data_IF_662649916334
#
_entry.id   IF_662649916334
#
_cell.length_a   1.000
_cell.length_b   1.000
_cell.length_c   1.000
_cell.angle_alpha   90.00
_cell.angle_beta   90.00
_cell.angle_gamma   90.00
#
_symmetry.space_group_name_H-M   'P 1'
#
loop_
_entity.id
_entity.type
_entity.pdbx_description
1 polymer ?
#
# COMPACT_ATOMS: atom_id res chain seq x y z
N UNK A 1 15.55 -44.79 2.97
CA UNK A 1 16.06 -44.05 4.29
C UNK A 1 16.81 -42.78 3.88
N UNK A 2 15.88 -41.56 3.35
CA UNK A 2 15.94 -39.96 2.71
C UNK A 2 17.54 -39.61 2.25
N UNK A 3 17.60 -39.48 0.87
CA UNK A 3 18.56 -38.73 0.29
C UNK A 3 17.93 -37.61 -0.25
N UNK A 4 18.86 -36.45 -0.02
CA UNK A 4 18.96 -35.04 -0.33
C UNK A 4 19.22 -34.87 -1.92
N UNK A 5 19.05 -35.40 -2.41
CA UNK A 5 19.26 -35.40 -3.83
C UNK A 5 17.90 -35.32 -4.48
N UNK A 6 17.11 -35.06 -4.48
CA UNK A 6 15.57 -34.51 -5.63
C UNK A 6 16.12 -32.80 -5.35
N UNK A 7 16.70 -32.60 -6.41
CA UNK A 7 16.35 -31.31 -6.56
C UNK A 7 15.19 -30.93 -7.71
N UNK A 8 14.13 -30.06 -6.83
CA UNK A 8 12.55 -29.90 -7.94
C UNK A 8 13.10 -28.55 -9.04
N UNK A 9 13.22 -28.71 -9.82
CA UNK A 9 13.35 -27.71 -11.18
C UNK A 9 11.65 -27.24 -11.00
N UNK A 10 11.00 -26.39 -10.16
CA UNK A 10 10.26 -25.36 -10.88
C UNK A 10 10.05 -24.68 -9.36
N UNK A 11 10.80 -23.83 -9.11
CA UNK A 11 10.70 -22.31 -8.20
C UNK A 11 10.59 -21.47 -9.28
N UNK A 12 9.69 -21.50 -10.26
CA UNK A 12 9.21 -20.46 -10.93
C UNK A 12 7.51 -20.22 -10.61
N UNK A 13 6.74 -19.41 -10.25
CA UNK A 13 7.37 -18.15 -10.43
C UNK A 13 6.59 -17.34 -9.40
N UNK A 14 5.99 -16.50 -8.46
CA UNK A 14 5.11 -15.19 -7.95
C UNK A 14 4.16 -15.88 -6.96
N UNK A 15 4.48 -16.12 -5.97
CA UNK A 15 3.25 -15.39 -5.50
C UNK A 15 2.72 -14.34 -5.62
N UNK A 16 1.33 -14.12 -5.87
CA UNK A 16 0.89 -12.50 -6.83
C UNK A 16 0.80 -12.04 -5.18
N UNK A 17 2.22 -11.17 -5.12
CA UNK A 17 1.81 -10.20 -3.88
C UNK A 17 0.74 -9.01 -4.30
N UNK A 18 0.02 -9.06 -3.60
CA UNK A 18 -0.95 -8.16 -3.42
C UNK A 18 -0.89 -7.35 -4.71
N UNK A 19 -1.41 -7.41 -5.89
CA UNK A 19 -1.79 -6.42 -7.05
C UNK A 19 -2.04 -4.85 -6.45
N UNK A 20 -0.85 -3.59 -6.65
CA UNK A 20 -1.74 -2.41 -6.28
C UNK A 20 -2.82 -2.16 -6.45
N UNK A 21 -4.30 -2.40 -5.89
CA UNK A 21 -5.44 -1.79 -6.71
C UNK A 21 -5.63 -0.57 -6.39
N UNK A 22 -5.46 0.12 -7.85
CA UNK A 22 -6.30 1.55 -7.90
C UNK A 22 -5.15 2.19 -8.60
N UNK A 23 -4.71 2.72 -9.62
CA UNK A 23 -4.09 3.66 -10.19
C UNK A 23 -4.74 4.80 -10.81
N UNK A 24 -5.64 4.47 -10.10
CA UNK A 24 -6.78 5.52 -10.61
C UNK A 24 -7.13 6.56 -9.12
N UNK A 25 -6.73 6.75 -8.16
CA UNK A 25 -7.13 6.86 -7.02
C UNK A 25 -6.29 7.59 -6.25
N UNK A 26 -6.05 8.75 -5.72
CA UNK A 26 -5.06 9.24 -4.90
C UNK A 26 -4.59 7.89 -3.84
N UNK A 27 -3.53 7.35 -3.55
CA UNK A 27 -3.15 6.37 -3.01
C UNK A 27 -3.28 7.03 -1.42
N UNK A 28 -4.04 5.99 -0.59
CA UNK A 28 -3.54 6.41 1.10
C UNK A 28 -2.53 6.73 1.17
N UNK A 29 -1.50 6.62 0.65
CA UNK A 29 0.11 6.86 0.49
C UNK A 29 0.34 8.15 0.14
N UNK A 30 -0.39 9.02 -0.95
CA UNK A 30 -0.33 10.34 -1.14
C UNK A 30 -0.93 10.69 0.19
N UNK A 31 -2.61 10.63 0.54
CA UNK A 31 -2.80 11.55 1.46
C UNK A 31 -2.36 11.56 2.87
N UNK A 32 -1.66 10.39 3.05
CA UNK A 32 -0.50 10.66 3.65
C UNK A 32 0.69 11.74 3.94
N UNK A 33 0.93 11.85 3.22
CA UNK A 33 2.45 12.03 2.87
C UNK A 33 1.81 13.98 2.92
N UNK A 34 0.74 14.14 2.43
CA UNK A 34 0.36 15.28 2.72
C UNK A 34 -0.62 15.85 3.68
N UNK A 35 -0.56 15.07 4.54
CA UNK A 35 -1.46 15.46 6.19
C UNK A 35 -0.28 15.63 7.22
N UNK A 36 0.62 14.92 6.39
CA UNK A 36 1.98 14.46 7.82
C UNK A 36 2.53 16.59 7.51
N UNK A 37 2.64 16.72 6.06
CA UNK A 37 3.23 17.81 5.85
C UNK A 37 2.09 19.00 6.39
N UNK A 38 1.36 19.04 6.32
CA UNK A 38 -0.15 19.23 6.70
C UNK A 38 -0.32 19.30 8.37
N UNK A 39 0.48 19.15 9.07
CA UNK A 39 0.65 18.70 10.53
C UNK A 39 -1.06 17.97 11.32
N UNK A 40 -1.81 17.01 10.18
CA UNK A 40 -2.88 16.45 10.43
C UNK A 40 -2.52 14.84 11.28
N UNK A 41 -3.30 14.81 12.08
CA UNK A 41 -2.87 13.18 12.80
C UNK A 41 -3.26 12.01 11.83
N UNK A 42 -2.38 11.64 11.30
CA UNK A 42 -2.66 10.07 10.45
C UNK A 42 -1.93 9.38 10.81
N UNK A 43 -2.84 8.09 11.06
CA UNK A 43 -1.77 6.57 10.97
C UNK A 43 -0.71 6.38 10.57
N UNK A 44 -0.15 5.96 10.64
CA UNK A 44 1.53 5.34 9.90
C UNK A 44 0.89 4.39 9.06
N UNK A 45 -0.21 3.55 9.35
CA UNK A 45 -0.27 2.08 8.62
C UNK A 45 -2.25 2.08 8.83
N UNK A 46 -2.57 1.63 7.87
CA UNK A 46 -4.27 1.70 7.51
C UNK A 46 -5.27 2.39 7.35
N UNK A 47 -6.67 3.01 7.42
CA UNK A 47 -7.34 3.95 7.00
C UNK A 47 -6.91 5.45 7.53
N UNK A 48 -7.60 6.30 6.36
CA UNK A 48 -7.19 7.49 6.78
C UNK A 48 -8.55 8.35 7.26
N UNK A 49 -8.51 8.89 8.30
CA UNK A 49 -9.71 9.74 8.85
C UNK A 49 -10.34 10.51 7.68
N UNK A 50 -11.81 10.69 7.64
CA UNK A 50 -12.76 10.88 6.55
C UNK A 50 -12.35 12.49 6.69
N UNK A 51 -11.75 13.51 7.74
CA UNK A 51 -11.70 14.73 8.05
C UNK A 51 -10.46 15.01 7.01
N UNK A 52 -9.62 14.80 6.90
CA UNK A 52 -8.58 14.16 6.35
C UNK A 52 -8.06 14.40 4.57
N UNK A 53 -9.14 13.11 4.55
CA UNK A 53 -9.19 13.23 2.96
C UNK A 53 -10.18 14.33 2.63
N UNK A 54 -11.36 14.58 3.61
CA UNK A 54 -12.19 15.91 2.85
C UNK A 54 -11.03 17.16 2.26
N UNK A 55 -10.36 16.92 3.48
CA UNK A 55 -9.04 18.34 3.33
C UNK A 55 -8.31 18.20 2.41
N UNK A 56 -8.03 16.74 2.37
CA UNK A 56 -7.33 17.04 0.94
C UNK A 56 -7.79 17.17 -0.41
N UNK A 57 -8.98 16.27 -0.51
CA UNK A 57 -9.95 16.97 -1.94
C UNK A 57 -10.57 18.49 -1.69
N UNK A 58 -10.27 19.20 -0.80
CA UNK A 58 -10.90 20.32 -0.72
C UNK A 58 -9.11 21.04 -1.32
N UNK A 59 -7.98 21.07 -0.64
CA UNK A 59 -6.98 21.29 -1.86
C UNK A 59 -7.00 20.87 -3.21
N UNK A 60 -6.93 20.23 -3.40
CA UNK A 60 -7.14 20.06 -4.68
C UNK A 60 -7.96 20.28 -5.93
N UNK A 61 -9.25 20.65 -5.53
CA UNK A 61 -10.31 21.79 -5.91
C UNK A 61 -10.01 23.07 -5.83
#
# INVERSE_FOLDING_TARGET
>A
MWRWDDTPPSQATTHPQCTPVGAGRPTNAAIRKWANANGYHVQDRGRIPASVKAAFDAARM
#
